data_IF_390373244183
#
_entry.id   IF_390373244183
#
_cell.length_a   1.000
_cell.length_b   1.000
_cell.length_c   1.000
_cell.angle_alpha   90.00
_cell.angle_beta   90.00
_cell.angle_gamma   90.00
#
_symmetry.space_group_name_H-M   'P 1'
#
loop_
_entity.id
_entity.type
_entity.pdbx_description
1 polymer ?
#
# COMPACT_ATOMS: atom_id res chain seq x y z
N UNK A 1 5.78 2.78 -14.13
CA UNK A 1 5.25 2.62 -15.28
C UNK A 1 3.95 3.36 -15.60
N UNK A 2 3.61 4.08 -16.65
CA UNK A 2 2.76 4.78 -16.75
C UNK A 2 1.83 3.91 -17.59
N UNK A 3 0.21 4.02 -17.07
CA UNK A 3 -0.62 3.17 -18.00
C UNK A 3 -1.66 4.41 -18.67
N UNK A 4 -2.05 4.67 -19.53
CA UNK A 4 -2.81 5.26 -20.28
C UNK A 4 -4.18 4.75 -20.20
N UNK A 5 -5.03 4.51 -19.04
CA UNK A 5 -6.08 4.11 -18.74
C UNK A 5 -6.88 5.28 -17.87
N UNK A 6 -8.02 5.73 -18.66
CA UNK A 6 -9.42 5.73 -17.54
C UNK A 6 -9.48 4.93 -16.03
N UNK A 7 -9.35 5.20 -15.12
CA UNK A 7 -9.85 4.54 -14.19
C UNK A 7 -10.71 4.40 -12.67
N UNK A 8 -10.80 4.49 -12.28
CA UNK A 8 -11.35 4.15 -10.51
C UNK A 8 -11.21 3.83 -9.47
N UNK A 9 -10.13 3.93 -8.72
CA UNK A 9 -9.72 2.94 -7.57
C UNK A 9 -10.66 3.21 -6.24
N UNK A 10 -11.32 2.46 -5.36
CA UNK A 10 -11.49 2.66 -4.54
C UNK A 10 -11.17 1.56 -3.44
N UNK A 11 -11.03 1.98 -1.95
CA UNK A 11 -10.79 1.10 -1.27
C UNK A 11 -11.52 1.35 -0.11
N UNK A 12 -12.28 0.16 0.64
CA UNK A 12 -12.68 0.28 1.87
C UNK A 12 -12.81 -0.64 3.26
N UNK A 13 -12.45 -0.20 4.43
CA UNK A 13 -12.22 -0.60 5.18
C UNK A 13 -12.92 -0.21 6.80
N UNK A 14 -13.59 -1.97 6.87
CA UNK A 14 -14.19 -1.91 7.69
C UNK A 14 -13.82 -2.37 9.20
N UNK A 15 -13.64 -1.85 10.21
CA UNK A 15 -13.25 -2.13 11.53
C UNK A 15 -14.30 -3.01 11.64
N UNK A 16 -13.82 -4.22 12.72
CA UNK A 16 -14.42 -5.64 12.88
C UNK A 16 -14.61 -5.42 14.62
N UNK A 17 -15.86 -5.79 15.41
CA UNK A 17 -15.12 -5.95 17.11
C UNK A 17 -14.39 -6.87 16.97
N UNK A 18 -13.47 -6.61 18.19
CA UNK A 18 -12.56 -7.44 18.81
C UNK A 18 -12.90 -9.04 18.92
N UNK A 19 -14.10 -9.10 19.94
CA UNK A 19 -14.52 -10.58 20.09
C UNK A 19 -14.81 -11.09 18.76
N UNK A 20 -15.63 -10.74 17.59
CA UNK A 20 -15.85 -11.81 16.27
C UNK A 20 -14.48 -11.52 15.44
N UNK A 21 -13.35 -10.66 15.81
CA UNK A 21 -12.09 -10.77 14.84
C UNK A 21 -11.73 -12.13 15.72
N UNK A 22 -11.76 -11.83 16.87
CA UNK A 22 -11.06 -13.13 17.57
C UNK A 22 -11.58 -14.58 17.35
N UNK A 23 -12.87 -14.61 17.24
CA UNK A 23 -13.62 -15.47 16.91
C UNK A 23 -13.04 -16.53 15.66
N UNK A 24 -13.02 -15.64 14.39
CA UNK A 24 -13.06 -15.97 13.24
C UNK A 24 -11.17 -16.58 12.76
N UNK A 25 -10.50 -15.90 13.53
CA UNK A 25 -9.01 -16.31 13.60
C UNK A 25 -8.85 -17.37 14.38
N UNK A 26 -9.26 -17.59 15.51
CA UNK A 26 -9.44 -19.28 16.59
C UNK A 26 -10.03 -20.08 15.01
N UNK A 27 -11.32 -19.69 14.72
CA UNK A 27 -11.88 -20.39 13.54
C UNK A 27 -11.26 -20.91 12.04
N UNK A 28 -10.34 -19.73 11.53
CA UNK A 28 -9.12 -20.51 10.65
C UNK A 28 -8.44 -21.09 10.93
N UNK A 29 -7.51 -20.53 12.53
CA UNK A 29 -6.73 -21.73 13.00
C UNK A 29 -7.10 -23.30 13.06
N UNK A 30 -7.88 -23.15 13.74
CA UNK A 30 -8.94 -24.81 13.27
C UNK A 30 -9.11 -25.16 12.44
N UNK A 31 -9.33 -25.18 11.34
CA UNK A 31 -9.53 -24.88 10.17
C UNK A 31 -8.27 -25.34 9.39
N UNK A 32 -7.09 -24.87 9.21
CA UNK A 32 -5.48 -25.47 9.57
C UNK A 32 -5.08 -25.91 10.32
N UNK A 33 -5.22 -26.27 11.31
CA UNK A 33 -4.60 -27.50 12.06
C UNK A 33 -5.75 -28.57 11.80
N UNK A 34 -7.02 -28.52 11.77
CA UNK A 34 -7.37 -30.32 11.49
C UNK A 34 -7.61 -30.35 9.86
N UNK A 35 -6.99 -29.70 9.11
CA UNK A 35 -6.45 -29.67 7.65
C UNK A 35 -5.27 -30.75 7.70
N UNK A 36 -4.26 -30.15 8.75
CA UNK A 36 -2.73 -30.95 9.00
C UNK A 36 -2.95 -32.00 9.63
N UNK A 37 -4.26 -32.39 10.30
CA UNK A 37 -4.57 -33.47 10.94
C UNK A 37 -5.67 -34.77 9.87
N UNK A 38 -5.99 -34.08 9.06
CA UNK A 38 -6.68 -34.66 7.96
C UNK A 38 -6.57 -35.54 7.14
N UNK A 39 -5.24 -35.43 6.81
CA UNK A 39 -4.66 -35.82 5.81
C UNK A 39 -3.75 -37.10 6.00
N UNK A 40 -3.40 -36.80 7.04
CA UNK A 40 -2.56 -37.67 7.71
C UNK A 40 -4.07 -38.80 8.32
N UNK A 41 -4.72 -38.85 8.67
CA UNK A 41 -5.97 -39.46 9.45
C UNK A 41 -6.75 -40.41 8.14
N UNK A 42 -6.69 -39.81 6.60
CA UNK A 42 -7.08 -40.37 5.65
C UNK A 42 -6.06 -41.39 4.68
N UNK A 43 -5.14 -41.24 4.81
CA UNK A 43 -3.50 -42.54 4.29
C UNK A 43 -3.45 -43.43 5.11
N UNK A 44 -4.09 -43.57 6.22
CA UNK A 44 -3.53 -44.83 7.20
C UNK A 44 -4.45 -45.25 7.75
N UNK A 45 -5.15 -46.78 7.29
CA UNK A 45 -5.79 -47.36 8.08
C UNK A 45 -5.28 -48.52 9.01
N UNK A 46 -3.86 -48.37 9.11
CA UNK A 46 -2.86 -49.30 10.32
C UNK A 46 -2.31 -48.56 10.86
N UNK A 47 -2.66 -48.60 12.50
CA UNK A 47 -2.43 -47.76 13.37
C UNK A 47 -0.77 -48.11 14.26
N UNK A 48 -0.06 -49.36 13.26
CA UNK A 48 1.33 -49.74 13.92
C UNK A 48 2.51 -49.40 13.84
N UNK A 49 2.87 -48.74 12.36
CA UNK A 49 3.40 -48.08 11.73
C UNK A 49 3.34 -46.61 11.62
N UNK A 50 3.62 -45.54 12.46
CA UNK A 50 4.05 -44.48 12.59
C UNK A 50 5.48 -44.06 12.84
N UNK A 51 6.40 -43.93 11.62
CA UNK A 51 8.09 -43.53 12.10
C UNK A 51 7.16 -41.90 12.12
N UNK A 52 7.79 -41.09 13.01
CA UNK A 52 8.16 -39.64 13.35
C UNK A 52 8.47 -38.58 12.35
N UNK A 53 9.31 -39.43 11.70
CA UNK A 53 9.73 -38.55 10.31
C UNK A 53 9.60 -38.82 9.53
N UNK A 54 8.25 -39.45 9.00
CA UNK A 54 7.63 -38.98 7.89
C UNK A 54 6.72 -38.37 7.70
N UNK A 55 6.52 -38.03 8.26
CA UNK A 55 5.35 -36.86 8.47
C UNK A 55 5.71 -35.75 7.65
N UNK A 56 5.27 -35.52 6.46
CA UNK A 56 5.41 -34.10 5.69
C UNK A 56 4.83 -33.10 5.90
N UNK A 57 4.96 -32.81 7.08
CA UNK A 57 4.66 -31.41 7.38
C UNK A 57 4.50 -30.10 6.32
N UNK A 58 3.47 -30.00 5.64
CA UNK A 58 3.34 -28.74 4.92
C UNK A 58 3.51 -27.63 5.36
N UNK A 59 4.79 -27.03 5.83
CA UNK A 59 5.91 -25.87 6.42
C UNK A 59 4.90 -24.57 5.82
N UNK A 60 4.32 -24.72 4.61
CA UNK A 60 3.40 -23.29 4.45
C UNK A 60 2.23 -23.52 5.53
N UNK A 61 1.57 -24.30 5.49
CA UNK A 61 0.53 -24.39 6.63
C UNK A 61 0.40 -23.96 8.49
N UNK A 62 1.99 -24.20 8.56
CA UNK A 62 2.27 -24.24 9.78
C UNK A 62 3.15 -22.65 9.73
N UNK A 63 3.43 -21.88 8.99
CA UNK A 63 3.86 -20.51 9.18
C UNK A 63 2.13 -19.75 9.07
N UNK A 64 1.21 -20.51 8.54
CA UNK A 64 -0.01 -19.53 8.57
C UNK A 64 -0.80 -20.10 9.91
N UNK A 65 -0.48 -20.80 10.77
CA UNK A 65 -1.21 -21.28 12.42
C UNK A 65 0.01 -19.65 13.07
N UNK A 66 1.27 -20.18 12.86
CA UNK A 66 1.93 -19.20 13.49
C UNK A 66 1.38 -17.24 13.08
N UNK A 67 1.68 -17.12 12.14
CA UNK A 67 1.08 -16.13 11.36
C UNK A 67 -0.62 -15.56 12.38
N UNK A 68 -1.19 -16.59 12.26
CA UNK A 68 -2.40 -16.05 13.08
C UNK A 68 -2.48 -16.55 14.49
N UNK A 69 -1.11 -16.92 14.82
CA UNK A 69 -1.34 -16.91 16.27
C UNK A 69 -0.73 -15.03 16.82
N UNK A 70 -0.13 -14.77 15.49
CA UNK A 70 0.61 -13.33 15.91
C UNK A 70 -0.54 -12.53 15.43
N UNK A 71 -1.15 -12.77 14.86
CA UNK A 71 -2.46 -11.39 14.66
C UNK A 71 -3.31 -11.51 15.58
N UNK A 72 -3.74 -12.76 16.79
CA UNK A 72 -4.22 -12.55 17.95
C UNK A 72 -3.57 -11.80 18.93
N UNK A 73 -1.75 -12.26 19.08
CA UNK A 73 -1.33 -11.10 20.13
C UNK A 73 -1.50 -9.75 19.64
N UNK A 74 -1.46 -9.47 18.23
CA UNK A 74 -1.47 -8.22 17.81
C UNK A 74 -3.00 -7.25 18.10
N UNK A 75 -4.20 -7.89 18.04
CA UNK A 75 -5.26 -7.73 18.65
C UNK A 75 -5.48 -7.53 19.96
N UNK A 76 -4.49 -8.45 20.87
CA UNK A 76 -4.51 -8.11 22.62
C UNK A 76 -3.89 -6.39 22.43
N UNK A 77 -2.86 -6.27 22.08
CA UNK A 77 -1.94 -4.83 21.91
C UNK A 77 -3.04 -3.74 21.77
N UNK A 78 -4.06 -3.56 21.11
CA UNK A 78 -5.05 -3.06 20.79
C UNK A 78 -4.96 -3.05 19.44
N UNK A 79 -4.55 -3.47 18.12
CA UNK A 79 -4.93 -3.22 17.09
C UNK A 79 -6.20 -3.83 16.65
N UNK A 80 -6.76 -3.13 15.76
CA UNK A 80 -8.46 -3.99 15.57
C UNK A 80 -8.03 -4.83 13.52
N UNK A 81 -8.54 -5.47 13.74
CA UNK A 81 -9.34 -6.25 12.52
C UNK A 81 -10.15 -5.70 11.45
N UNK A 82 -10.26 -5.65 10.50
CA UNK A 82 -11.60 -5.15 9.95
C UNK A 82 -11.65 -5.67 8.56
N UNK A 83 -12.51 -5.93 8.05
CA UNK A 83 -12.90 -6.36 6.54
C UNK A 83 -12.58 -5.25 5.75
N UNK A 84 -11.47 -5.93 4.59
CA UNK A 84 -10.75 -4.76 3.59
C UNK A 84 -11.45 -5.53 2.07
N UNK A 85 -11.32 -4.16 1.09
CA UNK A 85 -12.13 -4.34 0.19
C UNK A 85 -11.13 -3.78 -0.95
N UNK A 86 -10.94 -4.01 -2.11
CA UNK A 86 -10.12 -2.84 -2.99
C UNK A 86 -10.70 -3.34 -4.60
N UNK A 87 -11.67 -2.17 -4.86
CA UNK A 87 -12.26 -2.63 -6.44
C UNK A 87 -11.90 -1.09 -7.26
N UNK A 88 -10.85 -1.74 -8.53
CA UNK A 88 -10.73 -0.90 -9.79
C UNK A 88 -11.60 -1.41 -10.71
N UNK A 89 -12.11 -0.20 -11.05
CA UNK A 89 -13.18 -0.23 -12.13
C UNK A 89 -12.50 1.05 -13.47
N UNK A 90 -12.02 0.07 -14.47
CA UNK A 90 -11.73 0.38 -15.86
C UNK A 90 -12.60 0.85 -16.19
N UNK A 91 -12.51 2.17 -16.97
CA UNK A 91 -13.55 2.54 -18.02
C UNK A 91 -13.30 3.42 -19.41
N UNK A 92 -13.68 2.80 -20.47
CA UNK A 92 -13.31 3.19 -21.74
C UNK A 92 -13.96 3.18 -22.69
N UNK A 93 -14.44 4.20 -23.75
CA UNK A 93 -15.55 4.19 -24.85
C UNK A 93 -15.94 3.10 -25.76
N UNK A 94 -14.20 2.19 -25.62
CA UNK A 94 -14.03 0.85 -26.65
C UNK A 94 -13.52 0.11 -26.28
N UNK A 95 -13.65 -1.10 -26.31
CA UNK A 95 -14.28 -2.66 -25.45
C UNK A 95 -12.61 -2.93 -25.52
N UNK A 96 -12.09 -2.73 -26.72
CA UNK A 96 -11.26 -3.42 -27.11
C UNK A 96 -9.52 -2.56 -26.37
N UNK A 97 -9.70 -1.29 -25.90
CA UNK A 97 -8.89 -0.51 -25.70
C UNK A 97 -8.98 -0.93 -23.85
N UNK A 98 -9.90 -1.73 -23.14
CA UNK A 98 -10.03 -2.05 -22.11
C UNK A 98 -9.03 -3.48 -22.33
N UNK A 99 -9.43 -4.66 -22.59
CA UNK A 99 -8.93 -5.73 -23.16
C UNK A 99 -7.49 -5.63 -23.00
N UNK A 100 -6.74 -4.35 -23.65
CA UNK A 100 -5.08 -3.91 -24.07
C UNK A 100 -5.00 -3.63 -22.47
N UNK A 101 -6.14 -2.49 -21.76
CA UNK A 101 -4.99 -2.06 -20.54
C UNK A 101 -5.13 -2.97 -19.21
N UNK A 102 -6.39 -4.31 -19.89
CA UNK A 102 -6.22 -4.87 -18.63
C UNK A 102 -5.22 -6.13 -17.87
N UNK A 103 -4.64 -6.91 -18.85
CA UNK A 103 -3.44 -7.35 -18.78
C UNK A 103 -2.24 -6.63 -17.96
N UNK A 104 -2.22 -5.12 -18.48
CA UNK A 104 -1.20 -4.23 -17.56
C UNK A 104 -1.35 -3.54 -16.49
N UNK A 105 -2.74 -3.94 -15.93
CA UNK A 105 -2.99 -3.11 -14.62
C UNK A 105 -2.77 -4.53 -13.93
N UNK A 106 -3.40 -5.66 -14.00
CA UNK A 106 -3.11 -6.77 -13.52
C UNK A 106 -1.36 -7.00 -13.13
N UNK A 107 -0.45 -6.43 -13.83
CA UNK A 107 0.70 -6.76 -13.95
C UNK A 107 1.34 -6.28 -12.91
N UNK A 108 0.56 -4.51 -12.68
CA UNK A 108 1.61 -3.96 -11.91
C UNK A 108 1.34 -4.38 -10.51
N UNK A 109 -0.09 -5.27 -10.61
CA UNK A 109 -0.49 -5.27 -8.68
C UNK A 109 0.29 -7.10 -8.70
N UNK A 110 0.77 -7.63 -9.65
CA UNK A 110 1.53 -9.24 -9.77
C UNK A 110 2.94 -8.78 -8.80
N UNK A 111 3.35 -7.83 -9.87
CA UNK A 111 4.62 -7.77 -9.25
C UNK A 111 4.98 -6.44 -8.20
N UNK A 112 3.72 -6.04 -7.30
CA UNK A 112 3.72 -5.98 -5.84
C UNK A 112 3.52 -7.23 -5.09
N UNK A 113 3.51 -8.35 -5.56
CA UNK A 113 2.78 -9.69 -5.62
C UNK A 113 1.02 -9.81 -4.69
N UNK A 114 0.74 -8.88 -5.20
CA UNK A 114 -1.14 -8.63 -5.18
C UNK A 114 -1.77 -9.92 -6.39
N UNK A 115 -2.46 -10.33 -5.72
CA UNK A 115 -3.62 -10.80 -7.11
C UNK A 115 -5.09 -10.13 -6.92
N UNK A 116 -5.22 -10.01 -8.34
CA UNK A 116 -6.24 -8.99 -8.71
C UNK A 116 -7.20 -10.30 -9.71
N UNK A 117 -8.31 -10.15 -9.00
CA UNK A 117 -9.27 -11.06 -9.70
C UNK A 117 -10.64 -10.34 -11.12
N UNK A 118 -10.20 -10.40 -12.08
CA UNK A 118 -11.02 -10.04 -13.36
C UNK A 118 -12.67 -10.68 -13.13
N UNK A 119 -13.19 -9.32 -12.97
CA UNK A 119 -14.39 -9.81 -12.74
C UNK A 119 -15.38 -9.65 -14.14
N UNK A 120 -15.93 -10.71 -14.33
CA UNK A 120 -16.67 -10.98 -15.79
C UNK A 120 -18.55 -10.73 -15.27
N UNK A 121 -18.57 -12.10 -14.62
CA UNK A 121 -19.93 -12.09 -14.21
C UNK A 121 -20.31 -11.00 -13.26
N UNK A 122 -19.75 -11.05 -12.29
CA UNK A 122 -20.71 -10.00 -10.63
C UNK A 122 -20.14 -8.56 -10.99
N UNK A 123 -19.95 -8.25 -12.57
CA UNK A 123 -19.55 -6.40 -12.61
C UNK A 123 -20.39 -5.46 -12.44
N UNK A 124 -21.86 -5.18 -12.32
CA UNK A 124 -22.79 -5.18 -11.50
C UNK A 124 -22.82 -4.63 -10.25
N UNK A 125 -22.62 -5.47 -9.36
CA UNK A 125 -22.61 -5.76 -7.87
C UNK A 125 -21.19 -5.56 -7.59
N UNK A 126 -20.50 -5.73 -8.35
CA UNK A 126 -18.80 -4.67 -8.12
C UNK A 126 -18.87 -3.07 -8.31
N UNK A 127 -19.33 -3.02 -9.41
CA UNK A 127 -19.96 -0.98 -9.83
C UNK A 127 -20.42 -0.93 -8.48
N UNK A 128 -21.89 -1.53 -7.93
CA UNK A 128 -22.32 -1.23 -7.23
C UNK A 128 -21.74 -1.14 -5.83
N UNK A 129 -20.76 -1.60 -5.51
CA UNK A 129 -20.15 -2.03 -4.42
C UNK A 129 -19.30 -0.54 -4.23
N UNK A 130 -19.03 0.12 -5.03
CA UNK A 130 -18.03 1.76 -4.84
C UNK A 130 -18.74 2.56 -4.32
N UNK A 131 -20.04 2.32 -4.42
CA UNK A 131 -20.60 3.73 -3.40
C UNK A 131 -20.79 3.43 -2.23
N UNK A 132 -20.56 4.43 -1.58
CA UNK A 132 -20.29 4.11 0.08
C UNK A 132 -22.18 3.75 0.39
N UNK A 133 -21.65 2.81 1.71
CA UNK A 133 -23.13 2.29 2.39
C UNK A 133 -23.20 1.19 1.43
N UNK A 134 -23.05 0.57 0.32
CA UNK A 134 -23.70 -0.63 -0.65
C UNK A 134 -22.63 -1.26 -0.13
N UNK A 135 -22.59 -2.07 0.82
CA UNK A 135 -21.78 -3.11 1.12
C UNK A 135 -22.42 -4.61 0.93
N UNK A 136 -23.50 -4.76 1.17
CA UNK A 136 -24.01 -6.31 1.04
C UNK A 136 -23.73 -6.44 -0.65
N UNK A 137 -23.17 -5.75 -2.08
CA UNK A 137 -22.89 -5.70 -2.83
C UNK A 137 -21.34 -6.37 -2.98
N UNK A 138 -20.98 -6.05 -1.96
CA UNK A 138 -19.35 -6.35 -1.69
C UNK A 138 -19.15 -7.80 -1.60
N UNK A 139 -19.03 -8.50 -2.42
CA UNK A 139 -18.66 -10.24 -2.03
C UNK A 139 -17.31 -10.42 -1.95
N UNK A 140 -16.16 -9.38 -2.28
CA UNK A 140 -14.64 -9.36 -1.89
C UNK A 140 -14.13 -8.89 -0.98
N UNK A 141 -14.12 -9.75 0.08
CA UNK A 141 -13.30 -8.90 1.60
C UNK A 141 -12.63 -10.02 1.76
N UNK A 142 -11.42 -9.21 2.40
CA UNK A 142 -10.56 -9.93 3.16
C UNK A 142 -9.82 -9.14 4.25
N UNK A 143 -9.58 -10.11 5.18
CA UNK A 143 -9.51 -9.79 6.50
C UNK A 143 -7.82 -9.03 6.68
N UNK A 144 -8.29 -7.63 7.09
CA UNK A 144 -6.88 -6.76 6.77
C UNK A 144 -6.47 -5.88 8.74
N UNK A 145 -5.74 -5.81 9.19
CA UNK A 145 -5.28 -5.18 10.12
C UNK A 145 -5.25 -3.69 10.20
N UNK A 146 -5.52 -2.87 10.74
CA UNK A 146 -5.54 -1.22 10.84
C UNK A 146 -4.14 -0.79 10.38
N UNK A 147 -3.26 -0.97 10.42
CA UNK A 147 -2.01 -0.82 10.21
C UNK A 147 -1.56 -1.16 8.98
N UNK A 148 -2.06 -2.29 8.46
CA UNK A 148 -1.40 -2.66 7.06
C UNK A 148 -2.43 -2.02 6.07
N UNK A 149 -4.04 -1.95 6.71
CA UNK A 149 -5.03 -0.97 5.92
C UNK A 149 -4.32 0.85 5.68
N UNK A 150 -3.24 1.01 6.98
CA UNK A 150 -2.71 2.58 6.98
C UNK A 150 -1.87 2.21 5.71
N UNK A 151 -1.02 1.68 5.75
CA UNK A 151 0.05 1.37 4.96
C UNK A 151 -0.76 1.18 3.44
N UNK A 152 -1.21 0.87 3.11
CA UNK A 152 -1.98 0.57 1.80
C UNK A 152 -3.23 1.75 1.42
N UNK A 153 -3.35 2.57 2.48
CA UNK A 153 -4.64 2.76 1.84
C UNK A 153 -4.15 4.21 0.92
N UNK A 154 -5.62 4.82 -0.10
CA UNK A 154 -5.19 6.30 -0.91
C UNK A 154 -5.39 7.50 0.35
N UNK A 155 -5.16 7.74 1.45
CA UNK A 155 -4.98 8.20 2.65
C UNK A 155 -3.79 9.19 2.32
N UNK A 156 -2.72 8.57 1.80
CA UNK A 156 -1.59 9.31 1.93
C UNK A 156 -1.30 10.44 0.99
N UNK A 157 -1.36 11.97 1.55
CA UNK A 157 -0.46 13.23 1.12
C UNK A 157 0.83 13.18 0.64
N UNK A 158 1.10 13.87 -0.64
CA UNK A 158 2.40 13.91 -0.67
C UNK A 158 2.88 14.56 0.19
N UNK A 159 4.20 15.19 0.93
CA UNK A 159 4.40 15.93 2.14
C UNK A 159 5.11 17.30 1.63
N UNK A 160 3.98 17.95 1.18
CA UNK A 160 4.22 19.51 0.52
C UNK A 160 5.23 20.25 0.69
N UNK A 161 5.55 20.17 2.53
CA UNK A 161 6.65 20.89 2.79
C UNK A 161 5.58 22.89 3.85
N UNK A 162 5.94 23.10 4.26
CA UNK A 162 5.05 24.45 4.64
C UNK A 162 5.71 25.59 3.85
N UNK A 163 4.46 26.14 3.16
CA UNK A 163 4.35 27.66 2.79
C UNK A 163 5.27 29.07 3.53
N UNK A 164 4.94 28.69 4.90
CA UNK A 164 5.83 29.55 5.82
C UNK A 164 7.24 29.32 6.10
N UNK A 165 8.02 30.11 6.17
CA UNK A 165 9.52 29.43 7.46
C UNK A 165 9.29 30.86 8.18
N UNK A 166 9.27 29.79 9.45
CA UNK A 166 9.05 30.32 10.51
C UNK A 166 10.03 31.07 11.62
N UNK A 167 11.07 30.86 10.77
CA UNK A 167 12.84 31.46 11.08
C UNK A 167 13.13 32.62 10.11
N UNK A 168 12.55 32.58 8.78
CA UNK A 168 12.79 33.90 7.83
C UNK A 168 11.99 34.91 8.30
N UNK A 169 10.68 34.27 9.14
CA UNK A 169 9.55 35.19 8.69
C UNK A 169 9.06 35.41 7.23
N UNK A 170 9.38 34.84 6.70
CA UNK A 170 9.09 34.91 5.21
C UNK A 170 8.08 33.59 4.09
N UNK A 171 7.88 33.53 3.11
CA UNK A 171 7.49 32.58 2.58
C UNK A 171 9.20 31.45 2.33
N UNK A 172 8.58 30.20 1.74
CA UNK A 172 9.51 29.25 1.50
C UNK A 172 10.56 29.27 0.80
N UNK A 173 11.91 28.96 0.97
CA UNK A 173 12.99 29.27 -0.40
C UNK A 173 12.82 28.81 -1.19
N UNK A 174 12.18 27.38 -1.94
CA UNK A 174 11.91 27.12 -3.48
C UNK A 174 11.19 26.72 -3.40
N UNK A 175 10.53 26.23 -4.62
CA UNK A 175 9.00 25.65 -4.94
C UNK A 175 9.99 24.44 -5.92
N UNK A 176 10.07 23.34 -5.71
CA UNK A 176 10.31 22.76 -6.52
C UNK A 176 9.07 21.57 -6.91
N UNK A 177 9.44 20.92 -7.90
CA UNK A 177 8.42 19.92 -8.73
C UNK A 177 8.59 18.49 -8.47
N UNK A 178 7.73 17.30 -7.68
CA UNK A 178 8.63 16.06 -7.25
C UNK A 178 8.08 15.61 -8.62
N UNK A 179 8.30 14.22 -8.52
CA UNK A 179 7.95 13.21 -9.20
C UNK A 179 6.64 12.91 -9.65
N UNK A 180 5.56 13.65 -9.05
CA UNK A 180 4.45 12.92 -8.86
C UNK A 180 3.38 14.58 -9.26
N UNK A 181 4.29 15.66 -10.04
CA UNK A 181 4.00 16.83 -10.46
C UNK A 181 3.02 17.56 -9.46
N UNK A 182 3.56 17.71 -7.94
CA UNK A 182 3.14 18.05 -7.23
C UNK A 182 4.13 19.11 -6.76
N UNK A 183 3.64 20.42 -6.13
CA UNK A 183 4.52 21.54 -5.71
C UNK A 183 4.98 20.85 -4.29
N UNK A 184 6.49 21.13 -4.22
CA UNK A 184 7.11 21.02 -2.82
C UNK A 184 7.50 22.35 -2.64
N UNK A 185 7.53 22.68 -0.73
CA UNK A 185 7.66 24.04 -0.48
C UNK A 185 8.89 23.81 0.09
N UNK A 186 10.14 24.01 -0.96
CA UNK A 186 11.85 23.85 0.63
C UNK A 186 12.14 24.87 1.76
N UNK A 187 11.90 24.21 2.59
CA UNK A 187 12.43 24.98 3.73
C UNK A 187 13.50 24.81 4.15
N UNK A 188 14.80 25.28 4.42
CA UNK A 188 16.60 24.42 5.20
C UNK A 188 16.01 24.91 6.58
N UNK A 189 15.34 25.29 7.08
CA UNK A 189 15.28 26.77 8.31
C UNK A 189 14.45 25.20 9.01
N UNK A 190 15.06 24.96 10.36
CA UNK A 190 13.95 24.06 11.34
C UNK A 190 14.83 24.58 12.71
N UNK A 191 13.74 25.62 13.07
CA UNK A 191 13.86 26.06 14.29
C UNK A 191 14.87 26.86 14.83
N UNK A 192 16.36 26.64 15.00
CA UNK A 192 17.55 27.67 15.23
C UNK A 192 18.29 27.35 14.68
N UNK A 193 18.46 26.45 13.72
CA UNK A 193 19.51 26.22 12.56
C UNK A 193 19.13 26.21 11.54
N UNK A 194 20.05 26.05 10.28
CA UNK A 194 20.11 25.21 9.24
C UNK A 194 21.63 24.78 8.47
N UNK A 195 21.91 23.75 8.81
CA UNK A 195 23.06 22.92 8.59
C UNK A 195 22.58 22.10 7.06
N UNK A 196 23.02 22.35 5.80
CA UNK A 196 22.55 22.03 5.01
C UNK A 196 23.75 21.04 4.11
N UNK A 197 23.73 19.98 4.13
CA UNK A 197 24.92 19.16 2.85
C UNK A 197 23.85 19.20 1.81
N UNK A 198 24.47 19.27 0.63
CA UNK A 198 24.05 19.46 -0.89
C UNK A 198 24.85 18.69 -1.41
N UNK A 199 24.93 17.03 -2.02
CA UNK A 199 26.20 16.09 -2.50
C UNK A 199 25.08 16.15 -3.83
N UNK A 200 26.41 15.31 -4.58
CA UNK A 200 26.20 15.25 -6.04
C UNK A 200 27.28 15.29 -6.93
N UNK A 201 27.07 14.55 -8.20
CA UNK A 201 28.41 14.67 -9.07
C UNK A 201 28.28 15.94 -9.52
N UNK A 202 29.66 15.94 -10.49
CA UNK A 202 29.68 17.18 -11.13
C UNK A 202 28.60 17.82 -12.41
N UNK A 203 28.43 18.62 -12.23
CA UNK A 203 27.19 19.06 -12.99
C UNK A 203 25.58 18.62 -12.93
N UNK A 204 25.38 18.01 -11.83
CA UNK A 204 24.16 17.89 -11.18
C UNK A 204 23.64 18.79 -10.74
N UNK A 205 23.71 20.21 -10.80
CA UNK A 205 23.05 21.80 -10.73
C UNK A 205 23.43 21.62 -8.80
N UNK A 206 24.27 21.25 -8.44
CA UNK A 206 24.47 22.04 -7.07
C UNK A 206 24.72 23.36 -6.93
N UNK A 207 25.49 23.78 -7.80
CA UNK A 207 25.85 25.35 -8.23
C UNK A 207 24.71 26.09 -8.38
N UNK A 208 24.00 25.90 -9.05
CA UNK A 208 22.42 25.89 -9.13
C UNK A 208 21.63 26.35 -8.59
N UNK A 209 21.28 25.34 -7.48
CA UNK A 209 20.64 25.00 -6.25
C UNK A 209 21.29 26.39 -5.28
N UNK A 210 22.29 25.98 -4.95
CA UNK A 210 23.40 27.01 -3.62
C UNK A 210 22.64 28.73 -4.34
N UNK A 211 22.88 28.98 -6.01
CA UNK A 211 22.29 30.31 -6.13
C UNK A 211 20.86 30.42 -5.96
N UNK A 212 19.92 29.98 -6.11
CA UNK A 212 18.97 30.30 -6.47
C UNK A 212 17.62 29.59 -5.47
N UNK A 213 18.11 28.75 -4.36
CA UNK A 213 17.15 28.64 -3.04
C UNK A 213 17.02 29.78 -2.51
N UNK A 214 18.08 30.74 -2.37
CA UNK A 214 17.66 32.25 -1.79
C UNK A 214 16.95 33.28 -2.59
N UNK A 215 16.83 33.32 -4.04
CA UNK A 215 16.48 34.46 -4.78
C UNK A 215 15.31 33.57 -5.77
N UNK A 216 14.18 33.87 -5.19
CA UNK A 216 12.95 33.84 -5.56
C UNK A 216 12.97 33.35 -7.30
N UNK A 217 12.72 32.29 -7.75
CA UNK A 217 12.38 32.02 -9.20
C UNK A 217 10.75 32.13 -9.38
N UNK A 218 10.90 33.18 -10.58
CA UNK A 218 9.27 33.45 -10.68
C UNK A 218 9.39 31.62 -11.64
N UNK A 219 7.69 31.52 -11.41
CA UNK A 219 7.09 30.24 -11.65
C UNK A 219 7.40 30.35 -13.61
N UNK A 220 8.87 29.55 -13.31
CA UNK A 220 9.88 29.43 -15.02
C UNK A 220 8.98 27.84 -15.41
N UNK A 221 8.32 27.74 -16.29
CA UNK A 221 7.59 26.90 -17.77
C UNK A 221 9.72 26.41 -17.80
N UNK A 222 10.06 26.08 -17.83
CA UNK A 222 11.18 25.09 -18.16
C UNK A 222 11.13 24.07 -19.28
N UNK A 223 11.23 24.42 -20.89
CA UNK A 223 11.12 23.59 -21.69
C UNK A 223 12.37 22.90 -21.75
N UNK A 224 13.13 22.85 -20.71
CA UNK A 224 13.79 21.39 -20.42
C UNK A 224 13.14 20.65 -19.07
N UNK A 225 12.98 19.67 -19.33
CA UNK A 225 12.84 18.75 -18.28
C UNK A 225 13.84 18.39 -17.83
N UNK A 226 14.98 19.20 -16.57
CA UNK A 226 15.57 19.11 -15.58
C UNK A 226 15.11 18.35 -14.25
N UNK A 227 14.68 17.04 -14.49
CA UNK A 227 14.99 15.85 -13.33
C UNK A 227 15.51 16.26 -11.96
N UNK A 228 15.60 17.62 -11.72
CA UNK A 228 16.07 17.21 -10.45
C UNK A 228 15.23 16.02 -9.49
N UNK A 229 16.08 14.70 -9.22
CA UNK A 229 15.00 13.68 -8.39
C UNK A 229 16.11 14.48 -7.03
N UNK A 230 15.44 14.45 -6.54
CA UNK A 230 15.47 14.29 -5.02
C UNK A 230 15.10 13.40 -4.22
N UNK A 231 16.00 12.12 -4.49
CA UNK A 231 15.53 10.75 -3.67
C UNK A 231 15.72 11.44 -2.21
N UNK A 232 14.68 12.46 -1.22
CA UNK A 232 14.67 12.25 0.25
C UNK A 232 14.08 10.83 0.87
N UNK A 233 15.49 10.40 0.91
CA UNK A 233 15.39 9.56 2.03
C UNK A 233 15.03 10.04 3.34
N UNK A 234 13.96 10.49 3.52
CA UNK A 234 13.41 10.54 4.58
C UNK A 234 13.25 9.60 5.75
N UNK A 235 14.22 9.18 6.57
CA UNK A 235 14.57 8.20 7.13
C UNK A 235 12.57 8.21 8.25
N UNK A 236 11.91 8.23 7.44
CA UNK A 236 10.76 7.21 8.81
C UNK A 236 11.48 6.14 9.79
N UNK A 237 11.85 6.68 10.57
CA UNK A 237 12.30 6.27 11.99
C UNK A 237 10.94 5.14 12.26
N UNK A 238 10.15 4.42 11.71
CA UNK A 238 9.35 3.51 12.27
C UNK A 238 10.15 3.33 13.32
N UNK A 239 9.69 3.67 14.68
CA UNK A 239 9.67 2.43 15.84
C UNK A 239 8.39 2.00 16.11
#
# INVERSE_FOLDING_TARGET
MEIQANFCAVTEWVPLDNAVARKEITKRKRHFNVSKSSFISSVHSDAAMVNPRDVLIDESKQADIENLGDCLRVLGDGQTLGDFSLTIILYAAEKRTLDRVLPDVVRIFTGADGNLFSETYNQLNAYFAIVPGNYRHNLRKLFLLNSNYADISFLFTIHLGETWNEHLDREYLALLETDNATPYYLNLHEREGAHTLILGATGSGKSFLRKYAPRRLPPMQLPYRCLLSFTTEILAKAM
#
